data_IF_592909314059
#
_entry.id   IF_592909314059
#
_cell.length_a   1.000
_cell.length_b   1.000
_cell.length_c   1.000
_cell.angle_alpha   90.00
_cell.angle_beta   90.00
_cell.angle_gamma   90.00
#
_symmetry.space_group_name_H-M   'P 1'
#
loop_
_entity.id
_entity.type
_entity.pdbx_description
1 polymer ?
#
# COMPACT_ATOMS: atom_id res chain seq x y z
N UNK A 1 -43.56 44.02 31.30
CA UNK A 1 -42.59 44.59 31.31
C UNK A 1 -41.28 44.00 32.07
N UNK A 2 -40.69 42.73 32.15
CA UNK A 2 -39.32 42.61 31.14
C UNK A 2 -38.65 42.79 32.46
N UNK A 3 -37.68 41.82 32.56
CA UNK A 3 -36.61 41.14 32.14
C UNK A 3 -35.89 39.90 33.00
N UNK A 4 -35.77 38.54 32.29
CA UNK A 4 -34.89 37.87 33.19
C UNK A 4 -33.34 37.84 32.82
N UNK A 5 -32.50 37.26 33.43
CA UNK A 5 -31.08 37.00 32.83
C UNK A 5 -29.69 38.22 33.71
N UNK A 6 -28.64 37.93 34.44
CA UNK A 6 -28.51 36.76 34.55
C UNK A 6 -27.57 36.69 35.67
N UNK A 7 -26.96 35.34 35.71
CA UNK A 7 -25.53 34.81 36.74
C UNK A 7 -24.59 35.33 36.67
N UNK A 8 -23.21 35.42 37.69
CA UNK A 8 -22.71 35.88 37.24
C UNK A 8 -21.66 34.56 36.91
N UNK A 9 -20.47 35.44 36.36
CA UNK A 9 -19.55 34.65 35.51
C UNK A 9 -18.39 33.64 36.74
N UNK A 10 -18.69 32.00 36.02
CA UNK A 10 -17.24 31.66 36.99
C UNK A 10 -16.29 31.45 35.92
N UNK A 11 -15.33 32.64 35.91
CA UNK A 11 -14.22 32.55 35.06
C UNK A 11 -13.28 32.98 36.53
N UNK A 12 -12.56 32.00 36.88
CA UNK A 12 -10.75 31.15 36.81
C UNK A 12 -10.85 30.28 37.72
N UNK A 13 -9.72 29.47 37.47
CA UNK A 13 -8.71 28.93 38.33
C UNK A 13 -9.00 27.12 37.82
N UNK A 14 -8.52 26.92 36.61
CA UNK A 14 -7.97 25.79 36.00
C UNK A 14 -6.56 25.89 35.45
N UNK A 15 -5.66 26.94 35.90
CA UNK A 15 -4.14 27.13 35.06
C UNK A 15 -3.00 25.91 36.11
N UNK A 16 -3.12 24.70 35.70
CA UNK A 16 -1.89 23.88 35.71
C UNK A 16 -2.55 22.32 35.86
N UNK A 17 -1.38 21.66 34.92
CA UNK A 17 -1.07 20.62 35.03
C UNK A 17 -1.50 20.07 33.79
N UNK A 18 -1.60 20.17 32.60
CA UNK A 18 -1.48 18.99 31.46
C UNK A 18 0.07 19.32 30.84
N UNK A 19 0.95 19.32 31.02
CA UNK A 19 1.94 18.56 30.79
C UNK A 19 2.64 17.32 31.83
N UNK A 20 2.10 16.28 30.50
CA UNK A 20 2.93 15.06 31.04
C UNK A 20 1.89 13.71 30.72
N UNK A 21 0.48 14.05 29.72
CA UNK A 21 -0.19 12.88 29.25
C UNK A 21 0.58 13.00 27.41
N UNK A 22 1.60 12.11 27.63
CA UNK A 22 2.77 11.75 26.33
C UNK A 22 0.85 10.32 25.95
N UNK A 23 0.43 10.78 25.13
CA UNK A 23 0.08 9.89 24.09
C UNK A 23 0.71 8.87 24.40
N UNK A 24 0.52 7.38 24.95
CA UNK A 24 1.25 6.78 24.42
C UNK A 24 2.00 6.11 23.00
N UNK A 25 3.39 6.36 23.09
CA UNK A 25 3.81 5.71 21.58
C UNK A 25 2.98 4.68 21.40
N UNK A 26 2.69 4.80 19.87
CA UNK A 26 2.08 3.74 19.12
C UNK A 26 3.30 2.66 19.40
N UNK A 27 2.92 1.29 20.00
CA UNK A 27 3.58 0.16 19.79
C UNK A 27 4.52 -0.16 18.40
N UNK A 28 5.07 0.60 17.89
CA UNK A 28 5.85 -0.08 16.62
C UNK A 28 5.58 -1.11 15.99
N UNK A 29 5.57 -1.96 16.56
CA UNK A 29 5.03 -3.61 15.83
C UNK A 29 3.51 -3.59 15.54
N UNK A 30 3.05 -2.99 16.41
CA UNK A 30 1.19 -2.88 15.78
C UNK A 30 1.18 -1.95 14.51
N UNK A 31 2.61 -1.29 14.17
CA UNK A 31 2.02 -0.30 13.52
C UNK A 31 2.32 -1.18 11.98
N UNK A 32 3.71 -1.97 12.09
CA UNK A 32 4.13 -2.46 11.07
C UNK A 32 3.48 -3.42 10.43
N UNK A 33 3.19 -3.43 8.94
CA UNK A 33 1.85 -4.74 7.85
C UNK A 33 1.45 -3.38 6.96
N UNK A 34 0.64 -3.89 6.46
CA UNK A 34 -0.31 -3.40 4.93
C UNK A 34 -1.30 -2.17 5.25
N UNK A 35 -1.09 -0.92 5.38
CA UNK A 35 -2.18 -0.17 5.00
C UNK A 35 -2.95 -0.14 4.19
N UNK A 36 -4.48 0.75 4.06
CA UNK A 36 -4.79 1.01 2.98
C UNK A 36 -5.11 2.56 3.43
N UNK A 37 -4.86 3.35 2.67
CA UNK A 37 -4.49 4.74 2.23
C UNK A 37 -5.50 5.29 1.08
N UNK A 38 -6.11 6.52 0.73
CA UNK A 38 -6.52 6.72 -0.25
C UNK A 38 -5.75 8.00 -0.66
N UNK A 39 -5.61 8.82 -1.97
CA UNK A 39 -5.22 9.76 -2.60
C UNK A 39 -6.23 10.72 -2.67
N UNK A 40 -5.90 11.81 -3.31
CA UNK A 40 -6.86 13.13 -3.45
C UNK A 40 -8.07 12.86 -4.47
N UNK A 41 -8.13 11.54 -5.17
CA UNK A 41 -8.96 11.52 -6.06
C UNK A 41 -10.01 9.88 -5.46
N UNK A 42 -9.86 10.10 -3.91
CA UNK A 42 -10.34 8.65 -3.52
C UNK A 42 -9.74 7.09 -4.13
N UNK A 43 -8.70 7.02 -4.67
CA UNK A 43 -8.31 6.25 -4.99
C UNK A 43 -7.68 5.47 -4.05
N UNK A 44 -7.72 4.06 -3.49
CA UNK A 44 -7.36 3.33 -2.48
C UNK A 44 -6.22 3.01 -3.25
N UNK A 45 -5.01 3.02 -2.29
CA UNK A 45 -3.47 2.47 -2.80
C UNK A 45 -2.95 1.75 -1.05
N UNK A 46 -1.71 1.24 -1.01
CA UNK A 46 -1.16 0.61 -0.25
C UNK A 46 -0.24 0.79 0.30
N UNK A 47 0.00 1.47 1.62
CA UNK A 47 1.38 1.46 2.27
C UNK A 47 1.54 0.32 3.35
N UNK A 48 2.83 -0.15 2.74
CA UNK A 48 3.60 -1.14 3.56
C UNK A 48 4.91 -0.77 4.13
N UNK A 49 4.86 -1.22 5.84
CA UNK A 49 5.69 -0.76 6.91
C UNK A 49 6.14 -1.44 7.55
N UNK A 50 7.25 -1.50 7.35
CA UNK A 50 8.44 -3.13 7.57
C UNK A 50 9.32 -2.78 8.73
N UNK A 51 9.61 -3.86 9.81
CA UNK A 51 10.21 -3.59 10.76
C UNK A 51 11.59 -2.95 10.69
N UNK A 52 11.94 -3.03 9.42
CA UNK A 52 13.56 -2.55 9.65
C UNK A 52 13.39 -0.89 9.37
N UNK A 53 12.64 -0.40 9.17
CA UNK A 53 12.11 1.20 9.34
C UNK A 53 11.92 1.24 7.62
N UNK A 54 11.83 0.48 6.68
CA UNK A 54 11.38 0.64 5.66
C UNK A 54 10.14 1.11 4.79
N UNK A 55 9.59 1.60 4.32
CA UNK A 55 8.29 1.90 3.43
C UNK A 55 8.56 1.59 2.62
N UNK A 56 7.15 0.71 1.89
CA UNK A 56 6.78 0.38 0.57
C UNK A 56 5.27 0.97 0.01
N UNK A 57 5.15 2.00 -0.31
CA UNK A 57 3.46 2.48 -1.21
C UNK A 57 3.62 1.39 -3.01
N UNK A 58 2.45 0.99 -2.52
CA UNK A 58 1.83 0.49 -3.65
C UNK A 58 1.00 1.29 -4.49
N UNK A 59 1.07 1.63 -5.32
CA UNK A 59 -0.20 3.13 -5.97
C UNK A 59 -1.01 2.22 -6.68
N UNK A 60 -0.65 1.27 -7.66
CA UNK A 60 -1.26 0.83 -8.56
C UNK A 60 -2.31 1.65 -9.40
N UNK A 61 -1.56 3.13 -9.39
CA UNK A 61 -2.26 4.52 -10.25
C UNK A 61 -2.75 4.24 -11.31
N UNK A 62 -4.59 4.28 -11.23
CA UNK A 62 -5.30 3.82 -12.08
C UNK A 62 -4.98 5.79 -13.21
N UNK A 63 -4.22 5.25 -14.35
CA UNK A 63 -3.79 6.07 -15.56
C UNK A 63 -5.54 6.19 -15.61
N UNK A 64 -6.07 7.16 -15.82
CA UNK A 64 -7.65 8.47 -16.62
C UNK A 64 -7.47 7.04 -17.81
N UNK A 65 -6.77 6.12 -18.14
CA UNK A 65 -6.81 5.45 -19.52
C UNK A 65 -6.66 3.83 -19.21
N UNK A 66 -7.29 3.28 -17.87
CA UNK A 66 -7.69 1.92 -18.21
C UNK A 66 -8.23 1.13 -19.27
N UNK A 67 -7.02 0.20 -19.70
CA UNK A 67 -7.52 -0.52 -21.00
C UNK A 67 -6.86 -0.16 -22.21
N UNK A 68 -6.32 1.61 -21.86
CA UNK A 68 -5.39 2.19 -22.90
C UNK A 68 -3.92 1.18 -23.40
N UNK A 69 -3.42 0.95 -24.72
CA UNK A 69 -1.98 1.09 -24.74
C UNK A 69 -1.00 2.24 -23.52
N UNK A 70 -0.19 2.03 -23.05
CA UNK A 70 0.40 2.52 -21.98
C UNK A 70 1.05 1.82 -20.88
N UNK A 71 2.93 1.47 -21.23
CA UNK A 71 3.51 1.11 -20.25
C UNK A 71 3.82 1.73 -18.89
N UNK A 72 3.07 1.02 -17.90
CA UNK A 72 3.75 1.79 -16.15
C UNK A 72 5.04 1.99 -16.30
N UNK A 73 5.91 3.03 -15.82
CA UNK A 73 7.02 3.45 -15.34
C UNK A 73 6.99 3.12 -13.92
N UNK A 74 8.25 2.94 -13.29
CA UNK A 74 8.38 2.29 -12.06
C UNK A 74 7.57 2.90 -11.22
N UNK A 75 7.52 3.95 -10.88
CA UNK A 75 7.15 5.32 -10.11
C UNK A 75 5.74 5.73 -9.81
N UNK A 76 4.96 5.04 -11.26
CA UNK A 76 3.40 4.91 -11.65
C UNK A 76 3.30 3.25 -10.50
N UNK A 77 3.31 2.27 -10.40
CA UNK A 77 3.57 1.28 -9.95
C UNK A 77 3.85 1.21 -8.16
N UNK A 78 4.96 1.46 -8.04
CA UNK A 78 5.70 1.83 -6.54
C UNK A 78 6.41 3.08 -5.95
N UNK A 79 6.28 3.42 -5.07
CA UNK A 79 7.60 4.37 -4.15
C UNK A 79 8.03 3.51 -3.07
N UNK A 80 9.24 3.62 -2.81
CA UNK A 80 10.44 3.56 -1.11
C UNK A 80 10.53 4.37 -0.83
N UNK A 81 10.04 4.05 0.38
CA UNK A 81 10.16 5.45 1.33
C UNK A 81 11.05 4.74 3.18
N UNK A 82 10.69 5.85 3.50
CA UNK A 82 11.92 5.09 5.17
C UNK A 82 10.39 5.37 6.23
N UNK A 83 9.82 4.54 7.64
CA UNK A 83 9.04 5.13 8.76
C UNK A 83 9.68 5.43 9.52
N UNK A 84 9.00 6.38 10.50
CA UNK A 84 9.50 6.38 11.84
C UNK A 84 7.79 6.46 12.63
N UNK A 85 8.04 6.06 13.97
CA UNK A 85 7.34 7.02 14.73
C UNK A 85 7.10 8.46 15.16
N UNK A 86 5.99 9.30 15.09
CA UNK A 86 5.43 10.42 15.18
C UNK A 86 4.09 10.55 15.76
N UNK A 87 4.11 11.24 16.95
CA UNK A 87 3.17 11.48 17.88
C UNK A 87 2.55 9.52 18.33
N UNK A 88 1.25 9.58 18.00
CA UNK A 88 1.20 8.66 18.51
C UNK A 88 0.24 7.81 17.27
N UNK A 89 1.32 7.52 15.80
CA UNK A 89 1.63 7.37 15.01
C UNK A 89 2.87 7.03 14.20
N UNK A 90 2.65 7.02 12.97
CA UNK A 90 3.42 7.07 12.12
C UNK A 90 4.06 8.07 11.23
N UNK A 91 5.01 8.11 10.59
CA UNK A 91 5.35 9.39 9.61
C UNK A 91 6.06 8.57 8.40
N UNK A 92 5.62 8.41 7.39
CA UNK A 92 6.34 7.67 6.24
C UNK A 92 6.96 8.69 5.39
N UNK A 93 8.23 9.07 4.92
CA UNK A 93 8.70 9.89 4.16
C UNK A 93 9.54 9.49 2.78
N UNK A 94 9.51 10.00 1.78
CA UNK A 94 9.59 9.37 0.40
C UNK A 94 10.73 10.87 -0.10
N UNK A 95 11.95 10.05 -1.07
CA UNK A 95 12.95 10.44 -2.11
C UNK A 95 12.29 11.97 -2.85
N UNK A 96 10.83 11.63 -3.07
CA UNK A 96 9.95 13.20 -4.18
C UNK A 96 9.73 13.71 -3.22
N UNK A 97 9.67 13.87 -1.74
CA UNK A 97 9.59 14.83 -0.93
C UNK A 97 7.90 14.87 -0.15
N UNK A 98 7.00 13.76 -0.31
CA UNK A 98 5.61 13.48 0.33
C UNK A 98 6.21 13.38 1.68
N UNK A 99 5.22 13.03 2.18
CA UNK A 99 5.26 12.79 3.67
C UNK A 99 3.59 12.00 4.00
N UNK A 100 3.38 10.92 4.19
CA UNK A 100 2.13 9.76 4.28
C UNK A 100 2.22 9.81 5.92
N UNK A 101 1.24 9.89 7.17
CA UNK A 101 1.45 9.47 8.18
C UNK A 101 -0.08 8.88 8.48
N UNK A 102 0.05 7.74 9.67
CA UNK A 102 -1.18 7.03 10.15
C UNK A 102 -0.81 7.29 11.29
N UNK A 103 -2.10 8.48 11.93
CA UNK A 103 -2.40 8.82 13.27
C UNK A 103 -3.60 7.55 13.79
N UNK A 104 -3.09 7.41 15.03
CA UNK A 104 -4.59 6.73 16.18
C UNK A 104 -5.48 7.89 16.28
N UNK A 105 -6.44 8.06 15.88
CA UNK A 105 -7.47 8.71 16.55
C UNK A 105 -8.77 8.21 17.36
N UNK A 106 -9.38 9.08 18.18
CA UNK A 106 -10.37 8.53 18.96
C UNK A 106 -11.39 7.60 18.22
N UNK A 107 -11.48 7.69 17.03
CA UNK A 107 -12.64 7.27 15.71
C UNK A 107 -11.74 6.08 15.36
N UNK A 108 -10.41 5.41 14.94
CA UNK A 108 -9.49 4.74 14.66
C UNK A 108 -8.29 5.55 14.38
N UNK A 109 -7.89 4.67 12.90
CA UNK A 109 -6.60 4.85 12.45
C UNK A 109 -6.59 6.22 11.35
N UNK A 110 -6.67 7.18 11.20
CA UNK A 110 -6.60 8.09 10.17
C UNK A 110 -5.52 8.48 9.33
N UNK A 111 -5.47 9.03 7.97
CA UNK A 111 -4.12 9.31 7.41
C UNK A 111 -4.08 10.81 6.82
N UNK A 112 -3.04 11.53 7.49
CA UNK A 112 -2.82 12.79 6.99
C UNK A 112 -1.49 12.99 6.30
N UNK A 113 -1.63 13.48 4.77
CA UNK A 113 -0.23 13.39 3.71
C UNK A 113 -0.08 15.04 3.23
N UNK A 114 1.12 15.55 3.18
CA UNK A 114 1.98 16.51 2.57
C UNK A 114 2.51 16.12 1.15
N UNK A 115 2.03 17.02 0.49
CA UNK A 115 2.93 17.43 -0.44
C UNK A 115 3.88 18.11 -0.17
N UNK A 116 5.48 17.56 -1.63
CA UNK A 116 6.71 18.27 -1.30
C UNK A 116 7.05 19.66 -1.23
N UNK A 117 7.37 19.79 0.13
CA UNK A 117 7.68 21.44 0.34
C UNK A 117 6.84 22.34 1.28
N UNK A 118 5.10 20.98 1.82
CA UNK A 118 4.26 21.41 2.75
C UNK A 118 5.13 21.47 3.65
N UNK A 119 4.36 22.02 5.16
CA UNK A 119 4.89 22.53 6.14
C UNK A 119 4.24 21.05 6.99
N UNK A 120 4.57 20.44 7.43
CA UNK A 120 4.38 19.47 8.49
C UNK A 120 3.09 19.96 10.22
N UNK A 121 3.38 21.45 10.04
CA UNK A 121 2.35 21.90 11.30
C UNK A 121 1.54 22.35 10.57
N UNK A 122 1.12 22.60 8.92
CA UNK A 122 0.33 23.20 8.21
C UNK A 122 -0.68 22.13 8.20
N UNK A 123 -2.14 22.54 7.54
CA UNK A 123 -2.90 21.67 6.73
C UNK A 123 -2.55 20.87 6.13
N UNK A 124 -2.73 19.12 5.88
CA UNK A 124 -2.47 18.20 5.57
C UNK A 124 -3.19 18.37 3.93
N UNK A 125 -2.04 18.08 2.73
CA UNK A 125 -2.70 18.11 1.27
C UNK A 125 -3.81 17.29 1.09
N UNK A 126 -3.69 16.10 1.82
CA UNK A 126 -4.91 15.04 1.80
C UNK A 126 -4.78 14.51 3.47
N UNK A 127 -6.17 13.99 3.69
CA UNK A 127 -6.65 13.13 4.70
C UNK A 127 -7.68 12.65 4.46
N UNK A 128 -7.82 11.22 5.18
CA UNK A 128 -8.79 10.35 5.44
C UNK A 128 -8.74 8.82 6.22
N UNK A 129 -8.83 8.03 5.96
CA UNK A 129 -9.41 6.93 7.27
C UNK A 129 -7.71 6.00 6.83
N UNK A 130 -7.04 5.21 7.43
CA UNK A 130 -6.22 4.50 7.56
C UNK A 130 -6.87 3.41 7.82
N UNK A 131 -6.96 2.25 6.87
CA UNK A 131 -7.58 0.78 7.30
C UNK A 131 -6.07 -0.64 7.21
N UNK A 132 -5.65 -0.95 8.59
CA UNK A 132 -4.61 -2.16 8.28
C UNK A 132 -5.45 -3.32 7.97
N UNK A 133 -4.18 -3.86 6.75
CA UNK A 133 -4.71 -5.21 6.61
C UNK A 133 -4.53 -6.25 7.50
N UNK A 134 -5.26 -7.15 7.94
CA UNK A 134 -5.24 -8.14 9.24
C UNK A 134 -5.30 -9.53 8.28
N UNK A 135 -6.09 -9.68 7.16
CA UNK A 135 -5.97 -10.93 6.55
C UNK A 135 -4.54 -11.50 6.26
N UNK A 136 -4.56 -12.60 6.67
CA UNK A 136 -3.11 -13.54 6.13
C UNK A 136 -3.22 -13.16 4.53
N UNK A 137 -4.23 -13.79 3.88
CA UNK A 137 -4.66 -13.47 2.22
C UNK A 137 -4.17 -12.34 1.94
N UNK A 138 -4.25 -11.26 2.54
CA UNK A 138 -3.65 -10.17 1.65
C UNK A 138 -2.29 -9.51 2.21
N UNK A 139 -1.49 -10.28 2.70
CA UNK A 139 -0.42 -10.43 2.76
C UNK A 139 0.62 -10.52 1.74
N UNK A 140 -0.13 -11.23 0.47
CA UNK A 140 -0.06 -10.76 -1.23
C UNK A 140 -0.10 -9.19 -1.97
N UNK A 141 -0.46 -8.38 -0.94
CA UNK A 141 -0.54 -6.82 -1.28
C UNK A 141 0.97 -6.35 -1.59
N UNK A 142 1.53 -5.54 -2.29
CA UNK A 142 2.68 -5.65 -2.70
C UNK A 142 3.87 -5.56 -4.23
N UNK A 143 4.69 -5.29 -4.14
CA UNK A 143 4.99 -5.94 -5.18
C UNK A 143 6.84 -6.67 -5.34
N UNK A 144 6.52 -6.60 -6.49
CA UNK A 144 7.26 -8.05 -7.00
C UNK A 144 8.05 -8.13 -8.14
N UNK A 145 9.00 -8.53 -8.04
CA UNK A 145 10.28 -8.53 -9.34
C UNK A 145 9.98 -10.06 -10.12
N UNK A 146 9.08 -10.19 -11.25
CA UNK A 146 9.03 -11.31 -12.08
C UNK A 146 10.00 -11.47 -13.01
N UNK A 147 10.25 -12.97 -13.62
CA UNK A 147 11.49 -13.30 -14.70
C UNK A 147 10.02 -13.27 -15.85
N UNK A 148 10.12 -12.96 -16.68
CA UNK A 148 9.55 -12.92 -18.32
C UNK A 148 9.15 -14.25 -18.86
N UNK A 149 8.37 -14.07 -19.83
CA UNK A 149 8.72 -16.09 -20.47
C UNK A 149 9.97 -16.06 -20.95
N UNK A 150 9.97 -14.96 -21.83
CA UNK A 150 11.50 -14.70 -22.95
C UNK A 150 12.59 -14.66 -21.98
N UNK A 151 13.43 -15.94 -22.08
CA UNK A 151 14.76 -15.61 -21.08
C UNK A 151 15.45 -14.52 -20.96
N UNK A 152 15.65 -13.46 -22.39
CA UNK A 152 16.94 -12.37 -22.41
C UNK A 152 15.91 -11.28 -22.28
N UNK A 153 15.12 -11.22 -21.53
CA UNK A 153 14.18 -10.38 -21.04
C UNK A 153 14.32 -10.05 -19.82
N UNK A 154 14.80 -8.58 -18.95
CA UNK A 154 15.06 -8.68 -17.31
C UNK A 154 13.55 -8.68 -17.18
N UNK A 155 13.65 -8.96 -15.67
CA UNK A 155 12.53 -9.27 -14.74
C UNK A 155 11.83 -7.80 -14.76
N UNK A 156 10.58 -8.02 -14.73
CA UNK A 156 9.74 -6.68 -14.92
C UNK A 156 8.65 -6.52 -13.53
N UNK A 157 8.32 -5.70 -13.03
CA UNK A 157 7.88 -5.10 -11.95
C UNK A 157 6.40 -5.43 -12.06
N UNK A 158 5.82 -6.16 -11.01
CA UNK A 158 3.96 -6.69 -11.01
C UNK A 158 4.29 -6.24 -9.50
N UNK A 159 2.63 -5.45 -9.39
CA UNK A 159 2.40 -4.96 -7.82
C UNK A 159 0.50 -5.47 -7.78
N UNK A 160 0.00 -6.10 -6.60
CA UNK A 160 -1.06 -6.32 -6.31
C UNK A 160 -1.54 -5.46 -5.16
N UNK A 161 -2.20 -5.04 -5.67
CA UNK A 161 -3.50 -3.87 -4.90
C UNK A 161 -4.49 -4.55 -3.97
N UNK A 162 -4.56 -3.76 -2.66
CA UNK A 162 -5.91 -4.58 -2.05
C UNK A 162 -7.06 -4.89 -2.58
N UNK A 163 -7.53 -3.67 -3.43
CA UNK A 163 -8.99 -3.91 -4.05
C UNK A 163 -8.86 -5.36 -5.07
N UNK A 164 -8.05 -5.76 -5.57
CA UNK A 164 -8.06 -7.26 -6.31
C UNK A 164 -7.44 -6.95 -7.73
N UNK A 165 -6.65 -5.73 -7.98
CA UNK A 165 -6.61 -5.07 -9.04
C UNK A 165 -4.96 -5.69 -8.93
N UNK A 166 -4.17 -5.92 -10.44
CA UNK A 166 -3.17 -6.15 -10.57
C UNK A 166 -2.80 -4.74 -11.92
N UNK A 167 -1.23 -4.67 -11.77
CA UNK A 167 -0.72 -3.68 -12.59
C UNK A 167 1.00 -3.92 -12.98
N UNK A 168 1.53 -3.92 -14.46
CA UNK A 168 3.16 -4.47 -14.17
C UNK A 168 3.72 -3.60 -15.50
N UNK A 169 4.66 -3.04 -15.28
CA UNK A 169 5.58 -2.63 -16.69
C UNK A 169 5.96 -3.42 -17.98
N UNK A 170 5.75 -4.72 -18.46
CA UNK A 170 5.93 -5.07 -19.42
C UNK A 170 4.90 -4.93 -20.09
N UNK A 171 3.61 -5.26 -20.00
CA UNK A 171 2.70 -5.30 -21.07
C UNK A 171 2.32 -4.20 -21.43
N UNK A 172 1.96 -4.09 -22.47
CA UNK A 172 1.34 -2.39 -23.08
C UNK A 172 -0.43 -2.13 -22.42
N UNK A 173 -0.52 -2.94 -22.62
CA UNK A 173 -1.93 -2.58 -21.49
C UNK A 173 -1.95 -3.07 -19.93
N UNK A 174 -1.30 -2.61 -18.85
CA UNK A 174 -0.48 -2.56 -17.78
C UNK A 174 -1.17 -3.40 -17.20
N UNK A 175 -2.44 -3.30 -17.11
CA UNK A 175 -3.47 -3.66 -15.73
C UNK A 175 -4.23 -5.25 -16.00
N UNK A 176 -4.54 -5.31 -14.67
CA UNK A 176 -5.22 -6.98 -14.48
C UNK A 176 -5.81 -7.26 -13.30
N UNK A 177 -6.27 -8.81 -12.60
CA UNK A 177 -6.28 -9.01 -11.49
C UNK A 177 -6.17 -9.65 -11.26
N UNK A 178 -5.84 -10.13 -9.67
CA UNK A 178 -5.66 -11.29 -9.19
C UNK A 178 -6.60 -11.78 -7.49
N UNK A 179 -6.12 -13.36 -7.94
CA UNK A 179 -7.14 -13.63 -6.69
C UNK A 179 -6.26 -14.53 -6.06
N UNK A 180 -6.36 -15.23 -4.84
CA UNK A 180 -5.99 -16.17 -4.02
C UNK A 180 -6.82 -17.38 -4.22
N UNK A 181 -6.05 -18.73 -4.63
CA UNK A 181 -5.90 -19.91 -5.17
C UNK A 181 -6.11 -20.07 -3.37
N UNK A 182 -6.92 -22.08 -3.28
CA UNK A 182 -7.20 -22.52 -2.69
C UNK A 182 -5.89 -22.63 -1.74
N UNK A 183 -4.99 -23.73 -2.38
CA UNK A 183 -3.98 -23.48 -1.88
C UNK A 183 -3.00 -22.53 -1.62
N UNK A 184 -3.36 -21.41 -1.37
CA UNK A 184 -2.88 -19.84 -1.46
C UNK A 184 -1.89 -19.75 -2.02
N UNK A 185 -1.55 -20.29 -3.58
CA UNK A 185 -0.81 -19.18 -4.58
C UNK A 185 -1.72 -18.23 -4.86
N UNK A 186 -1.33 -17.36 -5.42
CA UNK A 186 -2.07 -15.88 -6.15
C UNK A 186 -1.79 -15.83 -8.17
N UNK A 187 -3.45 -16.26 -8.14
CA UNK A 187 -3.37 -16.07 -9.78
C UNK A 187 -4.01 -14.49 -10.53
N UNK A 188 -2.39 -14.09 -10.82
CA UNK A 188 -2.30 -12.62 -12.05
C UNK A 188 -3.61 -13.35 -12.97
N UNK A 189 -4.41 -12.38 -13.70
CA UNK A 189 -5.11 -12.26 -14.83
C UNK A 189 -4.81 -11.31 -15.40
N UNK A 190 -3.98 -11.18 -16.50
CA UNK A 190 -3.25 -9.78 -17.17
C UNK A 190 -4.60 -9.57 -17.95
N UNK A 191 -5.01 -7.79 -18.15
CA UNK A 191 -5.50 -7.40 -20.00
C UNK A 191 -4.92 -8.03 -21.13
N UNK A 192 -3.62 -8.36 -21.13
CA UNK A 192 -2.93 -8.81 -22.53
C UNK A 192 -3.17 -9.89 -22.94
N UNK A 193 -3.70 -10.87 -21.70
CA UNK A 193 -4.57 -12.39 -21.86
C UNK A 193 -3.41 -13.34 -21.06
N UNK A 194 -2.17 -12.85 -20.52
CA UNK A 194 -1.34 -13.65 -20.32
C UNK A 194 -1.86 -13.77 -18.57
N UNK A 195 -1.26 -14.98 -18.34
CA UNK A 195 -1.57 -14.95 -16.71
C UNK A 195 -0.31 -15.96 -15.91
N UNK A 196 -0.39 -15.22 -14.97
CA UNK A 196 0.63 -15.62 -13.84
C UNK A 196 0.15 -16.40 -12.57
N UNK A 197 1.17 -17.48 -12.33
CA UNK A 197 1.30 -17.91 -11.07
C UNK A 197 2.16 -17.27 -10.33
N UNK A 198 1.84 -16.79 -8.54
CA UNK A 198 2.43 -16.75 -8.11
C UNK A 198 2.76 -18.36 -7.07
N UNK A 199 3.75 -18.76 -6.84
CA UNK A 199 3.17 -20.14 -6.06
C UNK A 199 3.88 -19.82 -4.72
N UNK A 200 2.97 -20.53 -3.29
CA UNK A 200 3.52 -20.00 -2.06
C UNK A 200 4.21 -20.75 -1.77
N UNK A 201 5.38 -20.38 -1.15
CA UNK A 201 6.72 -21.10 -0.60
C UNK A 201 6.01 -22.04 0.51
N UNK A 202 6.71 -22.99 0.99
CA UNK A 202 6.56 -23.34 1.84
C UNK A 202 6.59 -23.30 3.18
N UNK A 203 7.45 -21.77 3.60
CA UNK A 203 7.19 -20.65 4.89
C UNK A 203 6.02 -19.90 4.52
N UNK A 204 5.05 -19.57 3.60
CA UNK A 204 3.98 -19.13 3.37
C UNK A 204 4.15 -18.17 2.69
N UNK A 205 3.80 -17.08 2.81
CA UNK A 205 3.71 -15.55 1.87
C UNK A 205 5.03 -14.94 2.15
N UNK A 206 5.82 -14.92 0.52
CA UNK A 206 7.39 -14.37 0.40
C UNK A 206 7.89 -13.15 1.17
N UNK A 207 9.33 -12.87 1.76
CA UNK A 207 9.59 -12.19 2.63
C UNK A 207 9.97 -11.17 1.36
N UNK A 208 10.45 -9.84 2.08
CA UNK A 208 10.87 -9.05 1.16
C UNK A 208 12.42 -9.62 0.90
N UNK A 209 12.55 -9.79 -0.45
CA UNK A 209 14.14 -9.97 -1.25
C UNK A 209 13.75 -12.08 -1.55
N UNK A 210 12.98 -12.76 -0.70
CA UNK A 210 12.95 -13.82 -0.63
C UNK A 210 12.70 -14.21 -1.89
N UNK A 211 13.01 -15.30 -2.87
CA UNK A 211 12.40 -16.32 -4.13
C UNK A 211 11.73 -16.87 -3.86
N UNK A 212 10.82 -16.67 -5.25
CA UNK A 212 9.85 -17.71 -5.27
C UNK A 212 9.11 -18.42 -6.62
N UNK A 213 8.68 -19.61 -6.72
CA UNK A 213 8.42 -20.04 -8.54
C UNK A 213 7.09 -19.16 -8.53
N UNK A 214 6.83 -18.87 -10.26
CA UNK A 214 6.00 -18.53 -10.45
C UNK A 214 6.18 -18.89 -12.15
N UNK A 215 5.14 -19.36 -12.48
CA UNK A 215 4.55 -19.72 -13.69
C UNK A 215 3.85 -18.99 -14.50
N UNK A 216 4.35 -18.82 -16.02
CA UNK A 216 3.16 -17.74 -16.79
C UNK A 216 2.50 -19.00 -17.89
N UNK A 217 1.57 -18.57 -18.66
CA UNK A 217 0.98 -19.12 -19.63
C UNK A 217 0.22 -17.59 -20.34
N UNK A 218 0.76 -18.31 -21.91
CA UNK A 218 0.31 -17.67 -22.90
C UNK A 218 -1.07 -17.29 -23.19
N UNK A 219 -1.14 -16.00 -24.04
CA UNK A 219 -2.97 -15.70 -24.47
C UNK A 219 -3.40 -17.15 -25.04
N UNK A 220 -4.92 -17.43 -24.71
CA UNK A 220 -5.55 -18.66 -25.16
C UNK A 220 -5.39 -20.06 -24.73
N UNK A 221 -4.02 -19.84 -23.87
CA UNK A 221 -3.81 -21.55 -23.01
C UNK A 221 -4.23 -21.62 -21.82
N UNK A 222 -5.10 -22.59 -21.59
CA UNK A 222 -5.39 -23.07 -20.34
C UNK A 222 -4.78 -23.08 -19.19
N UNK A 223 -5.45 -22.99 -18.15
CA UNK A 223 -4.41 -23.07 -16.96
C UNK A 223 -4.15 -24.57 -16.56
N UNK A 224 -4.96 -25.25 -16.97
CA UNK A 224 -4.79 -27.02 -16.67
C UNK A 224 -3.98 -27.15 -17.56
N UNK A 225 -3.63 -26.59 -18.65
CA UNK A 225 -2.46 -27.04 -19.69
C UNK A 225 -0.70 -26.61 -19.09
N UNK A 226 0.64 -27.38 -19.49
CA UNK A 226 1.59 -26.94 -19.28
C UNK A 226 1.69 -25.43 -19.09
N UNK A 227 2.27 -24.75 -18.34
CA UNK A 227 3.04 -23.49 -18.01
C UNK A 227 3.83 -23.23 -19.07
N UNK A 228 3.51 -22.28 -19.79
CA UNK A 228 4.37 -21.35 -21.19
C UNK A 228 5.79 -21.63 -20.71
N UNK A 229 5.79 -20.78 -19.44
CA UNK A 229 7.34 -20.98 -18.83
C UNK A 229 7.16 -21.20 -17.14
N UNK A 230 8.09 -21.88 -16.85
CA UNK A 230 8.31 -21.88 -14.79
C UNK A 230 9.59 -20.91 -14.97
N UNK A 231 9.37 -19.94 -14.17
CA UNK A 231 10.40 -19.11 -13.87
C UNK A 231 10.83 -18.43 -12.13
N UNK A 232 10.94 -17.43 -11.80
CA UNK A 232 11.24 -16.97 -10.44
C UNK A 232 10.62 -15.58 -10.32
N UNK A 233 10.32 -15.44 -9.13
CA UNK A 233 9.94 -14.33 -8.66
C UNK A 233 11.02 -14.04 -7.23
N UNK A 234 10.98 -12.66 -6.96
CA UNK A 234 11.43 -11.87 -5.89
C UNK A 234 10.25 -11.07 -5.14
N UNK A 235 9.61 -10.83 -4.32
CA UNK A 235 9.17 -9.99 -3.37
C UNK A 235 9.84 -8.79 -2.84
N UNK A 236 9.43 -7.55 -3.25
CA UNK A 236 10.21 -6.41 -2.83
C UNK A 236 10.08 -5.72 -1.54
#
# INVERSE_FOLDING_TARGET
>A
MGLSWLKPSAALLLSTALMGAGFPQPDAKRMVGTWVLTDNDNVPFNLILRSDGSSLTVIGKRHPDLGKPQRMTRNQLLETGSWQRWGNGIRSTYPDGWTDTIQIGPAGPVQWSWKPGSSLNGAPSNHGKAVQLNSLEMGWVGAYKLAPTQKEKTAYLAVLTSNGLAFNNIDQVADGSWSLRTNGSVLIKWTSGWRSLLQRPSTGIPSPGQRFAVQHWRPGVSLDAPASANRSGQRL
#
